data_IF_006495661638
#
_entry.id   IF_006495661638
#
_cell.length_a   1.000
_cell.length_b   1.000
_cell.length_c   1.000
_cell.angle_alpha   90.00
_cell.angle_beta   90.00
_cell.angle_gamma   90.00
#
_symmetry.space_group_name_H-M   'P 1'
#
loop_
_entity.id
_entity.type
_entity.pdbx_description
1 polymer ?
#
# COMPACT_ATOMS: atom_id res chain seq x y z
N UNK A 1 -6.91 6.44 -0.85
CA UNK A 1 -6.43 5.38 -1.70
C UNK A 1 -6.60 4.39 -2.11
N UNK A 2 -6.62 3.56 -0.96
CA UNK A 2 -7.18 2.12 -0.88
C UNK A 2 -8.81 1.60 -0.71
N UNK A 3 -9.58 0.87 -1.17
CA UNK A 3 -10.92 1.22 -0.79
C UNK A 3 -11.09 -0.86 -0.60
N UNK A 4 -12.25 -0.67 -0.34
CA UNK A 4 -12.72 -2.29 0.23
C UNK A 4 -12.48 -3.30 -0.99
N UNK A 5 -12.73 -2.93 -2.26
CA UNK A 5 -13.47 -3.60 -3.45
C UNK A 5 -11.87 -3.90 -3.38
N UNK A 6 -10.13 -3.17 -3.46
CA UNK A 6 -9.07 -3.38 -3.71
C UNK A 6 -8.89 -4.68 -2.84
N UNK A 7 -9.17 -4.43 -1.79
CA UNK A 7 -8.82 -5.86 -0.49
C UNK A 7 -9.60 -7.28 -0.78
N UNK A 8 -11.03 -7.36 -1.49
CA UNK A 8 -11.66 -7.93 -2.06
C UNK A 8 -11.28 -8.80 -2.85
N UNK A 9 -10.57 -7.92 -3.89
CA UNK A 9 -9.67 -8.90 -4.91
C UNK A 9 -8.78 -9.77 -4.72
N UNK A 10 -7.81 -8.89 -3.54
CA UNK A 10 -6.61 -9.12 -2.98
C UNK A 10 -6.78 -10.62 -2.29
N UNK A 11 -7.93 -10.33 -1.76
CA UNK A 11 -7.93 -11.90 -0.93
C UNK A 11 -9.79 -12.46 -1.15
N UNK A 12 -9.21 -13.75 -1.03
CA UNK A 12 -10.27 -14.65 -1.15
C UNK A 12 -11.58 -13.97 -0.08
N UNK A 13 -12.83 -14.93 -0.19
CA UNK A 13 -13.65 -14.19 1.06
C UNK A 13 -13.49 -14.96 2.09
N UNK A 14 -13.57 -16.52 2.22
CA UNK A 14 -13.07 -17.13 3.44
C UNK A 14 -12.14 -16.55 4.36
N UNK A 15 -11.01 -16.06 3.50
CA UNK A 15 -10.11 -14.96 4.32
C UNK A 15 -9.88 -14.39 4.94
N UNK A 16 -10.89 -13.68 4.27
CA UNK A 16 -11.69 -12.38 4.83
C UNK A 16 -12.39 -12.31 5.84
N UNK A 17 -13.47 -13.34 5.66
CA UNK A 17 -14.14 -13.35 6.83
C UNK A 17 -13.52 -13.72 8.14
N UNK A 18 -12.57 -14.53 7.93
CA UNK A 18 -11.66 -15.35 9.06
C UNK A 18 -10.84 -14.02 9.55
N UNK A 19 -10.76 -13.24 8.74
CA UNK A 19 -10.04 -12.25 9.62
C UNK A 19 -10.67 -10.81 10.52
N UNK A 20 -12.45 -10.78 9.96
CA UNK A 20 -12.71 -9.59 9.94
C UNK A 20 -14.28 -10.10 10.79
N UNK A 21 -14.62 -10.90 10.64
CA UNK A 21 -15.97 -11.42 10.97
C UNK A 21 -15.81 -12.26 12.36
N UNK A 22 -15.89 -11.69 13.53
CA UNK A 22 -15.46 -11.45 14.85
C UNK A 22 -16.63 -12.03 15.19
N UNK A 23 -17.88 -11.55 14.81
CA UNK A 23 -19.45 -12.23 15.31
C UNK A 23 -20.02 -13.47 15.04
N UNK A 24 -18.85 -13.75 14.21
CA UNK A 24 -19.27 -15.22 13.36
C UNK A 24 -20.39 -15.91 12.38
N UNK A 25 -20.85 -14.11 11.79
CA UNK A 25 -22.16 -13.93 10.92
C UNK A 25 -22.17 -14.88 10.03
N UNK A 26 -21.03 -15.42 9.20
CA UNK A 26 -21.05 -16.30 7.91
C UNK A 26 -21.00 -15.40 6.96
N UNK A 27 -20.95 -13.75 6.63
CA UNK A 27 -21.09 -12.85 6.17
C UNK A 27 -20.25 -11.53 6.15
N UNK A 28 -20.25 -10.90 5.20
CA UNK A 28 -19.06 -9.55 5.26
C UNK A 28 -20.20 -8.40 6.20
N UNK A 29 -20.39 -8.25 7.39
CA UNK A 29 -21.41 -7.56 8.12
C UNK A 29 -20.68 -5.76 8.05
N UNK A 30 -21.69 -5.12 8.58
CA UNK A 30 -21.27 -3.53 8.56
C UNK A 30 -20.41 -3.78 9.75
N UNK A 31 -19.78 -4.28 10.62
CA UNK A 31 -18.76 -4.14 11.55
C UNK A 31 -17.37 -4.76 10.83
N UNK A 32 -17.86 -5.65 10.10
CA UNK A 32 -16.10 -6.68 9.30
C UNK A 32 -15.97 -5.70 8.57
N UNK A 33 -16.82 -5.19 7.66
CA UNK A 33 -16.54 -3.94 6.91
C UNK A 33 -16.04 -2.74 7.75
N UNK A 34 -15.87 -2.34 8.44
CA UNK A 34 -15.39 -0.80 9.39
C UNK A 34 -13.88 -1.74 9.60
N UNK A 35 -13.89 -2.94 9.93
CA UNK A 35 -12.33 -3.28 10.60
C UNK A 35 -11.74 -3.52 9.36
N UNK A 36 -12.12 -3.91 8.63
CA UNK A 36 -11.38 -4.08 6.64
C UNK A 36 -10.95 -2.09 6.41
N UNK A 37 -12.23 -1.53 6.71
CA UNK A 37 -11.44 0.02 6.03
C UNK A 37 -10.55 0.52 7.10
N UNK A 38 -10.79 0.10 8.06
CA UNK A 38 -9.53 0.85 9.45
C UNK A 38 -8.15 0.66 8.98
N UNK A 39 -7.98 -1.11 8.81
CA UNK A 39 -6.84 -1.67 8.58
C UNK A 39 -5.98 -1.38 6.85
N UNK A 40 -7.23 -0.82 6.34
CA UNK A 40 -6.62 -0.03 4.68
C UNK A 40 -6.39 2.05 5.07
N UNK A 41 -6.86 2.05 6.01
CA UNK A 41 -6.63 3.22 6.55
C UNK A 41 -5.05 3.85 6.89
N UNK A 42 -5.50 2.46 8.29
CA UNK A 42 -3.65 2.23 8.65
C UNK A 42 -2.84 1.91 7.72
N UNK A 43 -2.70 0.80 6.97
CA UNK A 43 -2.09 0.60 5.83
C UNK A 43 -1.44 2.08 5.26
N UNK A 44 -2.43 2.73 4.71
CA UNK A 44 -2.31 3.93 3.90
C UNK A 44 -1.50 4.84 4.69
N UNK A 45 -1.76 4.72 5.63
CA UNK A 45 -1.04 6.12 6.75
C UNK A 45 0.27 5.84 7.02
N UNK A 46 0.90 4.59 6.86
CA UNK A 46 1.91 4.03 6.89
C UNK A 46 2.78 4.04 5.98
N UNK A 47 2.28 4.01 4.58
CA UNK A 47 2.85 4.16 3.04
C UNK A 47 2.98 5.75 3.28
N UNK A 48 2.02 6.61 3.56
CA UNK A 48 2.27 8.24 3.12
C UNK A 48 3.38 8.26 4.25
N UNK A 49 3.82 7.60 5.50
CA UNK A 49 4.49 8.36 6.34
C UNK A 49 6.15 7.99 5.89
N UNK A 50 6.15 6.96 4.33
CA UNK A 50 7.31 6.90 3.80
C UNK A 50 7.54 7.98 2.59
N UNK A 51 6.07 8.00 1.49
CA UNK A 51 5.92 8.87 0.16
C UNK A 51 6.38 10.12 0.75
N UNK A 52 6.00 10.57 1.97
CA UNK A 52 6.07 12.34 2.15
C UNK A 52 7.73 12.21 2.29
N UNK A 53 8.67 11.72 2.21
CA UNK A 53 9.71 12.00 2.23
C UNK A 53 10.42 12.91 0.65
N UNK A 54 9.56 12.13 -0.39
CA UNK A 54 9.67 11.94 -1.70
C UNK A 54 8.89 12.86 -2.63
N UNK A 55 7.61 12.63 -1.98
CA UNK A 55 6.37 13.06 -2.64
C UNK A 55 5.42 14.09 -2.06
N UNK A 56 4.86 14.88 -2.87
CA UNK A 56 3.94 15.57 -2.31
C UNK A 56 1.87 14.67 -2.38
N UNK A 57 1.64 14.76 -1.05
CA UNK A 57 0.47 14.27 -0.46
C UNK A 57 -0.56 15.61 -0.55
N UNK A 58 -2.19 14.60 -1.06
CA UNK A 58 -2.03 13.20 -1.51
C UNK A 58 -1.19 13.26 -3.13
N UNK A 59 -1.07 12.14 -3.82
CA UNK A 59 -0.56 11.80 -4.88
C UNK A 59 -1.69 11.89 -5.77
N UNK A 60 -1.40 12.22 -7.30
CA UNK A 60 -2.31 12.59 -8.36
C UNK A 60 -2.64 11.07 -8.63
N UNK A 61 -2.34 10.10 -8.75
CA UNK A 61 -2.78 8.96 -9.20
C UNK A 61 -2.05 7.30 -8.05
N UNK A 62 -2.68 6.13 -8.07
CA UNK A 62 -1.62 5.22 -7.35
C UNK A 62 -1.19 4.60 -8.50
N UNK A 63 0.07 4.72 -8.49
CA UNK A 63 0.46 3.50 -9.13
C UNK A 63 0.02 2.11 -8.81
N UNK A 64 0.12 0.76 -9.91
CA UNK A 64 -0.38 -0.37 -8.97
C UNK A 64 0.72 -1.29 -8.18
N UNK A 65 2.48 -0.73 -8.34
CA UNK A 65 3.41 -1.45 -7.64
C UNK A 65 3.16 -1.19 -6.23
N UNK A 66 2.76 0.10 -6.20
CA UNK A 66 2.47 0.64 -4.69
C UNK A 66 1.16 0.49 -4.24
N UNK A 67 -0.20 0.34 -4.93
CA UNK A 67 -1.38 0.06 -4.65
C UNK A 67 -0.77 -1.56 -3.72
N UNK A 68 0.04 -2.48 -4.50
CA UNK A 68 0.16 -3.92 -4.07
C UNK A 68 0.87 -4.00 -3.31
N UNK A 69 1.54 -3.20 -2.38
CA UNK A 69 2.68 -2.83 -1.59
C UNK A 69 1.59 -2.52 -0.35
N UNK A 70 0.59 -1.56 -0.58
CA UNK A 70 0.21 -0.87 0.42
C UNK A 70 -1.03 -1.87 1.12
N UNK A 71 -1.58 -3.00 -0.17
CA UNK A 71 -2.19 -3.96 0.09
C UNK A 71 -1.94 -5.00 1.01
N UNK A 72 -0.43 -5.23 0.76
CA UNK A 72 0.71 -6.23 1.50
C UNK A 72 0.81 -5.74 3.07
N UNK A 73 0.46 -4.18 3.22
CA UNK A 73 0.78 -3.66 4.40
C UNK A 73 -1.08 -4.07 5.37
N UNK A 74 -1.84 -3.86 4.66
CA UNK A 74 -3.22 -4.13 5.34
C UNK A 74 -3.57 -5.28 5.94
N UNK A 75 -2.94 -6.29 4.80
CA UNK A 75 -3.52 -7.46 4.97
C UNK A 75 -2.82 -8.18 6.55
N UNK A 76 -1.85 -7.48 6.25
CA UNK A 76 -0.49 -8.12 7.61
C UNK A 76 -1.58 -7.26 8.90
N UNK A 77 -2.03 -5.96 8.87
CA UNK A 77 -2.71 -5.42 10.39
C UNK A 77 -3.64 -6.19 10.37
N UNK A 78 -4.56 -6.76 9.39
CA UNK A 78 -5.59 -7.85 9.77
C UNK A 78 -5.26 -8.82 10.26
N UNK A 79 -3.90 -9.68 9.76
CA UNK A 79 -3.69 -10.51 10.42
C UNK A 79 -3.16 -10.52 11.66
N UNK A 80 -2.63 -9.54 12.35
CA UNK A 80 -2.09 -9.42 13.83
C UNK A 80 -3.08 -9.42 14.69
N UNK A 81 -4.44 -8.62 13.75
CA UNK A 81 -5.86 -8.89 15.04
C UNK A 81 -5.76 -10.59 15.70
N UNK A 82 -5.21 -11.15 14.93
CA UNK A 82 -5.94 -12.11 14.80
C UNK A 82 -4.53 -13.30 15.33
N UNK A 83 -3.24 -12.75 15.38
CA UNK A 83 -2.28 -13.28 15.27
C UNK A 83 -1.37 -13.98 14.53
N UNK A 84 -0.47 -13.86 14.03
CA UNK A 84 0.35 -14.98 13.52
C UNK A 84 1.26 -15.97 13.80
N UNK A 85 0.43 -16.94 13.48
CA UNK A 85 1.41 -18.32 14.00
C UNK A 85 2.60 -18.52 13.24
N UNK A 86 3.62 -18.89 14.09
CA UNK A 86 4.90 -19.35 13.64
C UNK A 86 4.62 -20.71 12.84
N UNK A 87 5.59 -21.12 11.79
CA UNK A 87 5.08 -22.21 10.87
C UNK A 87 4.24 -22.33 10.49
N UNK A 88 3.05 -21.65 9.87
CA UNK A 88 2.43 -21.89 9.15
C UNK A 88 2.29 -20.83 7.83
N UNK A 89 1.17 -21.13 7.23
CA UNK A 89 0.91 -19.82 5.51
C UNK A 89 1.00 -18.11 6.28
N UNK A 90 0.77 -17.96 7.70
CA UNK A 90 0.80 -16.50 7.69
C UNK A 90 2.18 -16.04 7.94
N UNK A 91 3.05 -16.90 8.10
CA UNK A 91 4.70 -16.12 7.39
C UNK A 91 4.71 -15.61 6.61
N UNK A 92 3.85 -16.02 5.47
CA UNK A 92 4.24 -15.68 4.35
C UNK A 92 3.51 -14.08 4.43
N UNK A 93 2.57 -14.13 4.92
CA UNK A 93 1.79 -12.60 5.00
C UNK A 93 3.23 -11.54 5.52
N UNK A 94 3.91 -11.85 6.67
CA UNK A 94 4.78 -11.47 7.27
C UNK A 94 6.01 -11.10 6.48
N UNK A 95 6.29 -12.14 5.62
CA UNK A 95 7.55 -11.99 4.43
C UNK A 95 7.04 -10.69 3.85
N UNK A 96 5.68 -10.64 3.03
CA UNK A 96 5.64 -9.53 1.97
C UNK A 96 5.12 -8.34 2.64
N UNK A 97 4.83 -8.07 4.10
CA UNK A 97 4.83 -7.13 5.12
C UNK A 97 6.06 -6.24 4.90
N UNK A 98 7.15 -7.57 4.98
CA UNK A 98 8.46 -7.06 5.40
C UNK A 98 9.33 -6.18 3.80
N UNK A 99 8.82 -7.00 3.06
CA UNK A 99 9.10 -6.66 1.42
C UNK A 99 8.43 -5.48 1.45
N UNK A 100 7.14 -5.16 1.36
CA UNK A 100 6.73 -3.92 1.49
C UNK A 100 7.43 -2.66 2.05
N UNK A 101 7.87 -2.64 2.97
CA UNK A 101 8.32 -2.10 4.45
C UNK A 101 9.79 -1.19 3.69
N UNK A 102 10.30 -2.80 3.19
CA UNK A 102 11.49 -2.37 2.64
C UNK A 102 11.79 -1.36 1.43
N UNK A 103 10.79 -2.20 0.52
CA UNK A 103 10.89 -1.03 -0.69
C UNK A 103 10.46 0.25 -0.47
N UNK A 104 9.61 0.77 0.29
CA UNK A 104 8.95 2.09 0.75
C UNK A 104 10.48 2.75 1.33
N UNK A 105 11.07 1.73 2.06
CA UNK A 105 12.09 2.88 2.72
C UNK A 105 13.20 2.81 1.31
N UNK A 106 13.14 2.16 0.58
CA UNK A 106 13.78 2.37 -0.92
C UNK A 106 13.06 3.09 -1.82
N UNK A 107 12.37 4.04 -1.76
CA UNK A 107 11.50 4.48 -2.56
C UNK A 107 11.55 6.26 -1.29
N UNK A 108 11.66 6.39 0.08
CA UNK A 108 12.02 7.42 0.49
C UNK A 108 13.35 7.80 0.48
N UNK A 109 14.09 6.96 0.52
CA UNK A 109 15.46 7.23 0.24
C UNK A 109 16.42 7.38 -1.34
N UNK A 110 15.39 7.73 -2.19
CA UNK A 110 15.39 7.54 -3.20
C UNK A 110 15.99 6.20 -3.95
N UNK A 111 16.23 5.30 -3.88
CA UNK A 111 16.66 3.97 -4.50
C UNK A 111 15.89 3.70 -5.13
N UNK A 112 14.91 3.69 -5.40
CA UNK A 112 13.71 3.06 -5.92
C UNK A 112 12.06 4.68 -6.26
N UNK A 113 11.77 4.83 -7.32
CA UNK A 113 11.21 5.92 -7.49
C UNK A 113 9.55 5.12 -8.18
N UNK A 114 8.49 6.16 -7.94
CA UNK A 114 7.42 5.41 -8.32
C UNK A 114 7.09 6.14 -10.03
N UNK A 115 6.37 6.13 -10.38
CA UNK A 115 6.25 7.41 -11.85
C UNK A 115 5.37 7.99 -11.73
N UNK A 116 5.91 8.94 -10.80
CA UNK A 116 5.04 10.13 -10.47
C UNK A 116 6.54 11.24 -10.29
N UNK A 117 5.83 12.52 -10.59
CA UNK A 117 6.94 13.61 -9.99
C UNK A 117 7.36 13.70 -8.63
N UNK A 118 8.68 13.81 -8.09
CA UNK A 118 8.95 14.31 -6.54
C UNK A 118 7.88 15.46 -6.24
N UNK A 119 8.36 15.31 -4.82
CA UNK A 119 7.61 16.42 -4.31
C UNK A 119 8.40 18.05 -4.72
N UNK A 120 7.45 19.51 -5.45
CA UNK A 120 8.03 20.26 -5.57
C UNK A 120 8.33 20.44 -6.92
N UNK A 121 8.37 19.33 -7.74
CA UNK A 121 8.25 19.56 -9.28
C UNK A 121 7.12 19.58 -10.14
N UNK A 122 6.56 20.72 -10.78
CA UNK A 122 5.52 20.51 -11.98
C UNK A 122 4.75 18.99 -12.39
N UNK A 123 3.71 18.88 -12.65
CA UNK A 123 3.57 17.32 -13.47
C UNK A 123 3.94 17.62 -14.50
N UNK A 124 4.32 16.48 -15.28
CA UNK A 124 4.70 17.13 -17.11
C UNK A 124 3.22 17.26 -17.41
N UNK A 125 4.14 18.21 -18.75
CA UNK A 125 2.63 17.85 -19.59
C UNK A 125 1.70 16.91 -19.96
N UNK A 126 0.81 17.30 -20.49
CA UNK A 126 -0.14 16.25 -21.07
C UNK A 126 0.23 15.46 -22.15
N UNK A 127 0.74 14.06 -22.33
CA UNK A 127 0.92 13.92 -23.73
C UNK A 127 2.27 14.17 -24.29
N UNK A 128 2.91 15.43 -23.66
CA UNK A 128 4.26 15.55 -23.83
C UNK A 128 5.09 14.66 -23.83
N UNK A 129 6.27 14.32 -24.18
CA UNK A 129 7.74 14.01 -24.54
C UNK A 129 8.46 14.69 -23.55
N UNK A 130 9.27 14.19 -22.77
CA UNK A 130 9.80 14.82 -21.57
C UNK A 130 11.51 14.34 -22.20
N UNK A 131 11.95 15.28 -22.20
CA UNK A 131 13.01 14.94 -22.31
C UNK A 131 13.70 15.10 -21.03
N UNK A 132 14.80 15.28 -20.73
CA UNK A 132 14.97 15.55 -19.95
C UNK A 132 16.54 15.34 -19.41
N UNK A 133 16.71 15.50 -19.96
CA UNK A 133 17.37 15.95 -19.78
C UNK A 133 17.91 15.55 -19.00
N UNK A 134 17.95 16.08 -18.80
CA UNK A 134 18.45 16.54 -18.18
C UNK A 134 18.36 16.10 -17.61
N UNK A 135 18.70 16.51 -17.30
CA UNK A 135 19.62 16.86 -16.89
C UNK A 135 19.40 16.46 -16.08
N UNK A 136 19.21 16.36 -16.46
CA UNK A 136 19.57 16.23 -16.07
C UNK A 136 20.42 15.96 -15.75
N UNK A 137 20.67 16.06 -15.29
CA UNK A 137 21.18 16.69 -15.33
C UNK A 137 21.78 16.70 -14.42
N UNK A 138 21.97 16.83 -14.38
CA UNK A 138 22.21 17.46 -14.30
C UNK A 138 22.64 17.46 -13.63
N UNK A 139 23.24 18.07 -13.40
CA UNK A 139 22.82 18.39 -13.18
C UNK A 139 23.68 17.95 -12.92
N UNK A 140 23.62 18.34 -12.95
CA UNK A 140 23.45 18.55 -13.11
C UNK A 140 23.73 18.60 -13.20
#
# INVERSE_FOLDING_TARGET
MLNLEDLRQALPLDVLLYLVDEEGAGVLTPQGEARARAALAEAWGEVESYLAQRYALPLPSLPEALKARALDIAVYRLFLRRGIRPGTADEAVLSRYRDAVAWLRDVALGKAALPLPPAGEPLPPRGGARIRGRRVFSRE
#
